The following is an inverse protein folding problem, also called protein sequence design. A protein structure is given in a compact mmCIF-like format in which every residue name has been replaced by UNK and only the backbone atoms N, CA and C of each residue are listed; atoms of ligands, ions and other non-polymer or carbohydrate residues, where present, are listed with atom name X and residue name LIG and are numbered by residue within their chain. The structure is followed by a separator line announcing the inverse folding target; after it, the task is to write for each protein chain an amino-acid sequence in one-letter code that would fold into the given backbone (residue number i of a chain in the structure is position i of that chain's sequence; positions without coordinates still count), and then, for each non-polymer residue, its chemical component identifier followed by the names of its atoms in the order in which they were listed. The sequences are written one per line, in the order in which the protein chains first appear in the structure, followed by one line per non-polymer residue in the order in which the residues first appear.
data_IF_610635144069
#
_entry.id   IF_610635144069
#
_cell.length_a   1.000
_cell.length_b   1.000
_cell.length_c   1.000
_cell.angle_alpha   90.00
_cell.angle_beta   90.00
_cell.angle_gamma   90.00
#
_symmetry.space_group_name_H-M   'P 1'
#
loop_
_entity.id
_entity.type
_entity.pdbx_description
1 polymer ?
#
# COMPACT_ATOMS: atom_id res chain seq x y z
N UNK A 1 19.17 -6.85 -21.70
CA UNK A 1 19.49 -5.55 -21.54
C UNK A 1 18.53 -5.52 -19.91
N UNK A 2 19.64 -5.17 -19.22
CA UNK A 2 19.38 -5.04 -17.63
C UNK A 2 18.53 -3.78 -17.40
N UNK A 3 17.20 -3.95 -18.00
CA UNK A 3 16.53 -2.09 -18.01
C UNK A 3 16.64 -1.64 -16.38
N UNK A 4 17.05 -0.93 -15.71
CA UNK A 4 16.88 -1.00 -14.50
C UNK A 4 15.45 -0.16 -14.01
N UNK A 5 14.87 -1.32 -12.74
CA UNK A 5 13.79 -1.01 -12.34
C UNK A 5 13.15 0.17 -12.08
N UNK A 6 11.95 0.88 -11.98
CA UNK A 6 11.77 2.35 -11.94
C UNK A 6 10.32 2.61 -11.62
N UNK A 7 10.10 2.42 -10.54
CA UNK A 7 8.62 2.53 -9.80
C UNK A 7 8.15 4.30 -9.68
N UNK A 8 7.26 4.65 -10.10
CA UNK A 8 6.93 5.33 -10.76
C UNK A 8 4.96 5.82 -10.27
N UNK A 9 4.47 6.81 -10.13
CA UNK A 9 3.17 7.05 -9.68
C UNK A 9 2.46 7.16 -10.73
N UNK A 10 3.00 7.51 -11.67
CA UNK A 10 2.70 7.75 -13.43
C UNK A 10 2.40 6.66 -13.60
N UNK A 11 3.25 5.33 -13.63
CA UNK A 11 2.41 4.06 -13.77
C UNK A 11 0.72 3.15 -13.00
N UNK A 12 0.50 4.21 -11.73
CA UNK A 12 -0.57 3.46 -11.02
C UNK A 12 -1.43 4.79 -11.35
N UNK A 13 -1.04 5.52 -11.68
CA UNK A 13 -2.13 6.63 -12.25
C UNK A 13 -2.86 6.21 -13.29
N UNK A 14 -1.77 5.68 -14.24
CA UNK A 14 -2.52 5.26 -15.70
C UNK A 14 -3.20 3.94 -15.72
N UNK A 15 -3.02 3.39 -14.61
CA UNK A 15 -3.97 2.25 -14.60
C UNK A 15 -5.15 2.11 -13.42
N UNK A 16 -5.10 3.54 -12.89
CA UNK A 16 -6.55 3.78 -12.18
C UNK A 16 -7.31 4.29 -13.32
N UNK A 17 -6.64 5.22 -14.31
CA UNK A 17 -8.00 5.58 -15.57
C UNK A 17 -8.29 4.99 -16.54
N UNK A 18 -7.34 3.82 -16.54
CA UNK A 18 -7.38 2.34 -17.28
C UNK A 18 -8.57 1.55 -16.87
N UNK A 19 -8.57 1.52 -15.60
CA UNK A 19 -9.49 0.67 -14.66
C UNK A 19 -10.97 1.62 -14.71
N UNK A 20 -10.58 2.85 -14.71
CA UNK A 20 -12.20 3.36 -14.64
C UNK A 20 -12.62 3.37 -16.32
N UNK A 21 -12.00 3.74 -17.25
CA UNK A 21 -12.24 3.75 -18.82
C UNK A 21 -13.07 2.02 -18.71
N UNK A 22 -12.38 0.88 -18.49
CA UNK A 22 -13.27 -0.50 -18.67
C UNK A 22 -14.30 -0.27 -17.55
N UNK A 23 -14.28 0.17 -16.58
CA UNK A 23 -15.17 -0.03 -15.63
C UNK A 23 -16.84 0.77 -15.91
N UNK A 24 -16.37 1.99 -16.42
CA UNK A 24 -17.49 2.79 -17.27
C UNK A 24 -17.83 3.85 -15.66
N UNK A 25 -17.06 3.11 -14.67
CA UNK A 25 -17.51 4.31 -13.26
C UNK A 25 -15.92 4.63 -12.71
N UNK A 26 -16.19 5.87 -11.53
CA UNK A 26 -14.99 6.43 -11.19
C UNK A 26 -14.18 5.26 -9.83
N UNK A 27 -12.77 5.44 -9.78
CA UNK A 27 -12.34 4.83 -9.28
C UNK A 27 -12.64 4.73 -8.03
N UNK A 28 -12.74 5.40 -7.20
CA UNK A 28 -13.58 5.37 -5.92
C UNK A 28 -14.72 4.31 -5.91
N UNK A 29 -15.82 4.77 -6.70
CA UNK A 29 -16.67 3.87 -6.44
C UNK A 29 -16.56 2.20 -7.16
N UNK A 30 -15.74 1.90 -7.69
CA UNK A 30 -14.88 0.59 -8.07
C UNK A 30 -14.63 0.36 -6.91
N UNK A 31 -13.70 0.88 -6.13
CA UNK A 31 -13.00 -0.12 -5.21
C UNK A 31 -13.61 -0.25 -4.19
N UNK A 32 -14.69 0.63 -3.89
CA UNK A 32 -16.05 0.63 -2.80
C UNK A 32 -17.05 -0.94 -2.95
N UNK A 33 -17.97 -0.92 -4.38
CA UNK A 33 -18.38 -1.94 -4.61
C UNK A 33 -17.28 -3.29 -5.06
N UNK A 34 -16.31 -3.13 -5.44
CA UNK A 34 -15.78 -4.66 -5.78
C UNK A 34 -14.70 -5.06 -4.65
N UNK A 35 -14.65 -3.94 -3.88
CA UNK A 35 -13.31 -4.66 -2.38
C UNK A 35 -13.81 -4.30 -1.13
N UNK A 36 -14.27 -3.04 -0.77
CA UNK A 36 -14.36 -2.31 0.23
C UNK A 36 -15.73 -3.30 0.97
N UNK A 37 -16.77 -2.83 0.09
CA UNK A 37 -17.82 -3.18 0.58
C UNK A 37 -18.15 -4.67 0.92
N UNK A 38 -17.21 -5.52 -0.07
CA UNK A 38 -17.25 -6.82 0.05
C UNK A 38 -16.19 -7.81 1.29
N UNK A 39 -15.90 -6.82 1.26
CA UNK A 39 -14.80 -7.44 2.72
C UNK A 39 -14.82 -6.83 3.43
N UNK A 40 -16.04 -6.02 4.21
CA UNK A 40 -16.28 -5.77 5.06
C UNK A 40 -15.45 -4.30 5.71
N UNK A 41 -14.55 -3.62 4.78
CA UNK A 41 -13.93 -2.67 5.09
C UNK A 41 -14.41 -1.32 5.02
N UNK A 42 -15.44 -0.91 6.02
CA UNK A 42 -16.52 0.04 5.98
C UNK A 42 -15.72 1.35 6.22
N UNK A 43 -14.66 1.35 6.61
CA UNK A 43 -13.74 2.84 7.45
C UNK A 43 -12.70 3.06 6.11
N UNK A 44 -12.95 2.36 5.43
CA UNK A 44 -11.88 2.81 3.83
C UNK A 44 -12.37 3.56 2.61
N UNK A 45 -11.57 4.57 2.32
CA UNK A 45 -12.08 4.89 1.11
C UNK A 45 -11.21 6.47 0.98
N UNK A 46 -11.46 6.63 -0.44
CA UNK A 46 -10.47 8.13 -0.98
C UNK A 46 -10.74 9.42 0.20
N UNK A 47 -10.27 10.06 -0.12
CA UNK A 47 -9.78 11.07 0.84
C UNK A 47 -11.09 12.12 -0.30
N UNK A 48 -11.05 13.55 0.91
CA UNK A 48 -10.88 13.70 1.71
C UNK A 48 -12.25 13.36 2.97
N UNK A 49 -11.27 12.72 3.93
CA UNK A 49 -12.02 12.03 5.22
C UNK A 49 -11.73 12.71 6.50
N UNK A 50 -13.10 12.54 7.03
CA UNK A 50 -13.08 13.52 8.97
C UNK A 50 -12.02 12.62 9.87
N UNK A 51 -11.20 13.11 10.24
CA UNK A 51 -10.49 12.60 11.91
C UNK A 51 -9.19 11.52 10.89
N UNK A 52 -8.68 12.13 9.87
CA UNK A 52 -7.76 11.22 9.54
C UNK A 52 -6.22 11.57 10.56
N UNK A 53 -5.34 11.10 10.60
CA UNK A 53 -4.15 12.09 11.30
C UNK A 53 -3.45 12.52 9.73
N UNK A 54 -3.34 13.84 10.44
CA UNK A 54 -2.45 14.53 9.54
C UNK A 54 -0.89 14.21 9.05
N UNK A 55 -0.19 14.49 7.50
CA UNK A 55 0.58 13.97 7.50
C UNK A 55 1.21 14.95 6.58
N UNK A 56 1.10 16.71 7.03
CA UNK A 56 1.60 17.58 6.58
C UNK A 56 1.31 19.03 7.66
N UNK A 57 2.27 19.36 8.56
CA UNK A 57 1.80 20.66 8.93
C UNK A 57 1.36 21.56 8.28
N UNK A 58 0.15 22.01 9.26
CA UNK A 58 -1.18 22.87 8.64
C UNK A 58 -1.64 22.84 7.37
N UNK A 59 -1.27 21.53 7.35
CA UNK A 59 -2.95 20.67 6.27
C UNK A 59 -3.98 19.77 7.07
N UNK A 60 -5.16 20.32 6.99
CA UNK A 60 -5.99 19.25 8.06
C UNK A 60 -5.83 17.74 7.31
N UNK A 61 -5.95 17.04 8.38
CA UNK A 61 -5.75 15.78 8.33
C UNK A 61 -7.07 15.13 7.14
N UNK A 62 -7.01 13.82 6.83
CA UNK A 62 -7.67 13.76 5.81
C UNK A 62 -7.71 14.04 4.00
N UNK A 63 -6.51 14.92 4.05
CA UNK A 63 -6.22 15.76 2.52
C UNK A 63 -5.26 14.52 2.19
N UNK A 64 -5.22 14.23 1.20
CA UNK A 64 -4.15 13.66 0.46
C UNK A 64 -2.71 13.81 0.78
N UNK A 65 -1.77 13.10 0.97
CA UNK A 65 -0.44 14.02 1.36
C UNK A 65 0.13 14.39 -0.56
N UNK A 66 0.14 13.75 -1.19
CA UNK A 66 0.64 13.47 -2.51
C UNK A 66 0.15 14.34 -3.52
N UNK A 67 0.75 15.66 -4.17
CA UNK A 67 0.47 16.77 -4.75
C UNK A 67 0.05 16.66 -5.79
N UNK A 68 0.26 15.75 -6.47
CA UNK A 68 -0.14 15.29 -8.07
C UNK A 68 -2.18 14.19 -7.94
N UNK A 69 -1.83 13.78 -6.55
CA UNK A 69 -3.41 13.39 -6.25
C UNK A 69 -4.31 14.54 -5.92
N UNK A 70 -4.19 15.75 -5.26
CA UNK A 70 -4.66 17.09 -5.13
C UNK A 70 -4.83 17.46 -6.42
N UNK A 71 -3.79 17.72 -7.63
CA UNK A 71 -5.05 18.41 -8.57
C UNK A 71 -5.60 17.18 -9.63
N UNK A 72 -5.44 15.78 -8.95
CA UNK A 72 -5.75 14.97 -10.09
C UNK A 72 -7.37 14.63 -8.61
N UNK A 73 -7.68 15.21 -8.48
CA UNK A 73 -9.06 15.09 -7.45
C UNK A 73 -9.04 14.41 -6.64
N UNK A 74 -7.64 13.93 -6.15
CA UNK A 74 -7.64 13.00 -4.56
C UNK A 74 -7.82 11.59 -4.57
N UNK A 75 -8.79 11.36 -5.97
CA UNK A 75 -8.63 9.34 -6.58
C UNK A 75 -7.84 9.59 -7.65
N UNK A 76 -6.87 8.71 -7.28
CA UNK A 76 -6.05 8.40 -7.94
C UNK A 76 -5.23 6.85 -8.00
N UNK A 77 -5.30 6.18 -8.71
CA UNK A 77 -4.57 4.37 -8.65
C UNK A 77 -3.04 4.52 -7.59
N UNK A 78 -2.01 6.13 -7.41
CA UNK A 78 -0.87 6.14 -6.67
C UNK A 78 -1.11 6.54 -5.53
N UNK A 79 -2.34 7.09 -5.21
CA UNK A 79 -2.95 7.36 -3.28
C UNK A 79 -3.73 8.09 -3.20
N UNK A 80 -4.52 8.53 -2.48
CA UNK A 80 -5.34 9.31 -2.02
C UNK A 80 -6.41 8.39 -1.40
N UNK A 81 -6.00 6.73 -0.83
CA UNK A 81 -6.96 5.64 0.11
C UNK A 81 -6.45 6.26 1.70
N UNK A 82 -7.73 6.78 2.54
CA UNK A 82 -7.32 6.66 3.71
C UNK A 82 -8.45 4.74 4.66
N UNK A 83 -7.27 4.70 5.30
CA UNK A 83 -8.27 3.21 6.12
C UNK A 83 -8.09 3.47 7.44
N UNK A 84 -8.47 2.17 8.22
CA UNK A 84 -8.11 2.14 9.61
C UNK A 84 -7.19 1.18 9.84
N UNK A 85 -6.50 0.78 10.84
CA UNK A 85 -5.99 -0.45 11.32
C UNK A 85 -7.01 -1.90 10.78
N UNK A 86 -8.21 -1.70 11.89
CA UNK A 86 -9.05 -2.76 11.64
C UNK A 86 -9.34 -2.94 10.41
N UNK A 87 -9.63 -2.27 8.96
CA UNK A 87 -9.59 -2.73 7.83
C UNK A 87 -8.59 -3.05 7.11
N UNK A 88 -7.39 -2.64 7.43
CA UNK A 88 -6.08 -3.44 6.97
C UNK A 88 -5.73 -4.81 7.43
N UNK A 89 -6.55 -4.92 9.14
CA UNK A 89 -6.88 -6.48 9.02
C UNK A 89 -7.34 -7.38 8.43
N UNK A 90 -8.80 -6.43 7.85
CA UNK A 90 -9.37 -7.74 7.00
C UNK A 90 -8.88 -7.82 5.64
N UNK A 91 -8.51 -6.67 4.94
CA UNK A 91 -7.33 -6.80 4.00
C UNK A 91 -6.16 -7.65 3.98
N UNK A 92 -5.58 -7.91 4.76
CA UNK A 92 -4.70 -8.79 4.97
C UNK A 92 -4.54 -10.04 5.33
N UNK A 93 -6.02 -10.44 6.39
CA UNK A 93 -6.52 -11.81 6.00
C UNK A 93 -6.97 -12.35 4.96
N UNK A 94 -7.47 -11.24 3.80
CA UNK A 94 -7.81 -11.75 2.59
C UNK A 94 -6.89 -12.15 1.71
N UNK A 95 -5.35 -11.58 1.90
CA UNK A 95 -4.31 -12.52 1.02
C UNK A 95 -3.70 -13.64 1.87
N UNK A 96 -3.91 -13.88 3.20
CA UNK A 96 -3.63 -14.80 3.79
C UNK A 96 -4.68 -15.95 3.48
N UNK A 97 -6.28 -16.28 3.52
CA UNK A 97 -6.72 -16.93 3.24
C UNK A 97 -7.20 -17.20 1.45
N UNK A 98 -7.27 -16.41 1.16
CA UNK A 98 -7.94 -16.54 -0.53
C UNK A 98 -7.27 -16.55 -1.44
N UNK A 99 -7.93 -17.52 -2.17
CA UNK A 99 -6.68 -18.28 -3.48
C UNK A 99 -6.13 -17.23 -4.36
N UNK A 100 -6.83 -15.94 -4.81
CA UNK A 100 -5.97 -15.05 -5.49
C UNK A 100 -4.54 -14.73 -4.91
N UNK A 101 -4.77 -14.78 -3.52
CA UNK A 101 -3.02 -14.18 -3.38
C UNK A 101 -2.01 -15.04 -3.32
N UNK A 102 -2.82 -16.69 -3.93
CA UNK A 102 -1.15 -17.62 -4.42
C UNK A 102 -0.23 -17.18 -5.82
N UNK A 103 -1.21 -15.87 -6.43
CA UNK A 103 -0.15 -15.40 -7.81
C UNK A 103 0.39 -14.08 -7.15
N UNK A 104 0.22 -13.68 -6.42
CA UNK A 104 1.09 -12.38 -5.89
C UNK A 104 2.34 -12.97 -5.20
N UNK A 105 2.35 -13.57 -5.25
CA UNK A 105 4.30 -14.19 -4.63
C UNK A 105 4.78 -14.54 -6.09
N UNK A 106 4.22 -14.27 -7.37
CA UNK A 106 4.87 -14.80 -8.76
C UNK A 106 5.80 -13.59 -9.12
N UNK A 107 7.12 -13.82 -9.46
CA UNK A 107 8.13 -12.69 -9.99
C UNK A 107 7.47 -12.80 -11.57
N UNK A 108 6.86 -11.56 -11.87
CA UNK A 108 6.33 -10.99 -13.15
C UNK A 108 7.91 -10.12 -13.70
N UNK A 109 8.46 -9.72 -12.89
CA UNK A 109 9.52 -8.65 -13.66
C UNK A 109 10.48 -9.00 -14.18
N UNK A 110 10.90 -7.87 -15.31
CA UNK A 110 12.05 -8.32 -16.04
C UNK A 110 13.24 -7.31 -15.53
N UNK A 111 13.51 -6.87 -14.77
CA UNK A 111 14.01 -6.05 -14.01
C UNK A 111 14.89 -6.73 -13.32
N UNK A 112 16.39 -5.84 -12.57
CA UNK A 112 17.13 -6.67 -11.13
C UNK A 112 16.20 -6.82 -10.05
N UNK A 113 15.06 -6.27 -10.05
CA UNK A 113 14.18 -5.92 -8.88
C UNK A 113 13.45 -7.52 -9.09
N UNK A 114 12.91 -8.22 -8.17
CA UNK A 114 11.50 -9.35 -8.39
C UNK A 114 10.44 -8.34 -7.84
N UNK A 115 9.16 -8.31 -8.74
CA UNK A 115 8.32 -8.05 -8.45
C UNK A 115 7.06 -8.54 -8.92
N UNK A 116 6.40 -8.93 -8.19
CA UNK A 116 4.61 -9.40 -8.41
C UNK A 116 3.89 -8.78 -9.05
N UNK A 117 2.12 -8.86 -8.75
CA UNK A 117 1.27 -7.58 -9.49
C UNK A 117 1.48 -6.22 -8.02
N UNK A 118 1.80 -4.70 -7.99
CA UNK A 118 1.99 -3.73 -7.33
C UNK A 118 2.81 -4.34 -5.75
N UNK A 119 3.41 -5.67 -5.69
CA UNK A 119 4.12 -6.19 -4.34
C UNK A 119 5.88 -6.02 -4.99
N UNK A 120 6.42 -5.97 -4.06
CA UNK A 120 8.17 -6.06 -4.17
C UNK A 120 8.18 -7.31 -3.46
N UNK A 121 9.00 -8.21 -3.79
CA UNK A 121 9.48 -9.51 -3.28
C UNK A 121 10.90 -9.34 -2.50
N UNK A 122 10.47 -10.28 -1.68
CA UNK A 122 11.14 -10.47 -0.67
C UNK A 122 11.64 -12.15 0.10
N UNK A 123 12.18 -13.12 -0.67
CA UNK A 123 11.89 -13.91 -0.17
C UNK A 123 10.60 -14.45 -0.28
N UNK A 124 10.15 -14.95 1.12
CA UNK A 124 8.49 -15.64 1.20
C UNK A 124 7.79 -14.05 1.58
N UNK A 125 8.50 -12.58 1.88
CA UNK A 125 7.67 -12.11 1.50
C UNK A 125 7.09 -11.26 0.49
N UNK A 126 5.98 -10.74 0.79
CA UNK A 126 5.59 -9.36 -0.36
C UNK A 126 5.47 -8.36 0.26
N UNK A 127 5.79 -6.89 0.09
CA UNK A 127 5.88 -5.87 0.80
C UNK A 127 5.64 -5.28 -0.48
N UNK A 128 4.66 -3.78 0.61
CA UNK A 128 4.70 -2.49 -0.18
C UNK A 128 4.71 -1.33 0.62
N UNK A 129 5.61 -0.17 0.57
CA UNK A 129 5.40 0.60 1.38
C UNK A 129 4.72 2.09 0.99
N UNK A 130 4.45 2.60 1.89
CA UNK A 130 3.70 3.94 1.32
C UNK A 130 4.87 5.37 1.86
N UNK A 131 4.60 6.26 1.19
CA UNK A 131 5.46 7.68 1.51
C UNK A 131 5.61 8.16 2.71
N UNK A 132 4.30 8.37 3.24
CA UNK A 132 4.27 8.68 4.89
C UNK A 132 4.88 7.94 5.88
N UNK A 133 5.14 6.94 5.67
CA UNK A 133 5.85 6.00 6.21
C UNK A 133 5.27 4.76 6.46
N UNK A 134 4.08 4.45 5.65
CA UNK A 134 3.07 3.22 6.33
C UNK A 134 3.74 2.59 5.13
N UNK A 135 3.38 0.74 5.69
CA UNK A 135 3.60 -0.32 5.13
C UNK A 135 3.88 -1.58 5.73
N UNK A 136 3.26 -2.82 4.59
CA UNK A 136 2.46 -4.17 4.79
C UNK A 136 3.33 -4.84 4.68
N UNK A 137 3.50 -5.81 5.14
CA UNK A 137 4.59 -7.19 4.81
C UNK A 137 3.79 -8.48 5.31
N UNK A 138 3.67 -9.47 4.01
CA UNK A 138 2.72 -10.61 4.03
C UNK A 138 3.84 -11.52 3.65
N UNK A 139 3.54 -13.00 5.00
CA UNK A 139 4.33 -13.96 4.32
C UNK A 139 3.24 -15.15 4.23
N UNK A 140 2.90 -15.07 2.95
CA UNK A 140 1.19 -15.85 2.64
C UNK A 140 1.66 -17.39 3.23
N UNK A 141 2.73 -18.16 2.84
CA UNK A 141 3.08 -19.55 3.07
C UNK A 141 3.46 -19.74 4.99
N UNK A 142 3.97 -18.65 5.51
CA UNK A 142 4.13 -18.85 6.74
C UNK A 142 2.84 -18.14 7.73
N UNK A 143 1.52 -18.07 6.94
CA UNK A 143 0.07 -17.17 7.73
C UNK A 143 0.61 -16.01 8.45
N UNK A 144 1.64 -15.09 8.22
CA UNK A 144 1.80 -14.17 8.98
C UNK A 144 2.23 -12.55 8.15
N UNK A 145 1.94 -11.93 8.96
CA UNK A 145 1.97 -10.71 8.51
C UNK A 145 2.13 -9.26 9.50
N UNK A 146 2.53 -8.17 9.15
CA UNK A 146 2.58 -7.07 9.87
C UNK A 146 2.25 -5.48 9.20
N UNK A 147 1.37 -4.93 9.85
CA UNK A 147 1.11 -3.76 9.48
C UNK A 147 1.63 -2.62 10.33
N UNK A 148 2.44 -1.82 9.50
CA UNK A 148 2.71 -0.49 10.17
C UNK A 148 2.61 0.88 9.50
N UNK A 149 1.69 1.59 10.48
CA UNK A 149 1.07 2.95 9.96
C UNK A 149 1.86 4.15 11.07
N UNK A 150 2.19 4.83 10.04
CA UNK A 150 2.77 6.21 10.51
C UNK A 150 2.38 7.51 9.58
N UNK A 151 2.75 8.88 10.47
CA UNK A 151 3.17 10.07 9.81
C UNK A 151 4.40 11.05 9.61
N UNK A 152 5.49 10.05 9.53
CA UNK A 152 6.82 10.88 9.68
C UNK A 152 6.89 11.77 8.69
N UNK A 153 6.23 12.33 8.00
CA UNK A 153 6.40 13.50 7.11
C UNK A 153 5.82 14.70 8.00
N UNK A 154 5.07 14.51 8.69
CA UNK A 154 4.21 15.36 9.62
C UNK A 154 5.02 16.95 9.73
N UNK A 155 6.22 16.67 10.40
CA UNK A 155 6.81 18.09 10.70
C UNK A 155 8.41 18.48 9.83
N UNK A 156 8.80 17.00 9.67
CA UNK A 156 10.33 16.85 8.84
C UNK A 156 10.20 15.56 7.74
N UNK A 157 10.64 15.57 6.53
CA UNK A 157 10.65 14.89 5.23
C UNK A 157 12.24 14.20 5.09
N UNK A 158 12.92 13.74 6.44
CA UNK A 158 13.90 12.77 6.37
C UNK A 158 14.31 11.51 5.86
N UNK A 159 13.79 11.51 4.37
CA UNK A 159 13.44 10.40 3.42
C UNK A 159 13.92 9.77 3.70
N UNK A 160 15.47 10.06 3.69
CA UNK A 160 16.79 9.01 3.28
C UNK A 160 16.78 8.32 4.52
N UNK A 161 16.82 9.00 5.66
CA UNK A 161 17.35 7.97 6.56
C UNK A 161 16.25 7.60 7.24
N UNK A 162 14.77 7.51 7.11
CA UNK A 162 13.59 6.91 7.26
C UNK A 162 13.62 5.88 6.40
N UNK A 163 14.10 5.73 4.90
CA UNK A 163 14.54 4.38 3.97
C UNK A 163 15.33 3.30 4.78
N UNK A 164 16.53 4.04 5.62
CA UNK A 164 17.22 2.81 6.76
C UNK A 164 16.56 2.62 7.82
N UNK A 165 15.91 3.35 8.27
CA UNK A 165 15.49 2.87 9.80
C UNK A 165 14.33 1.93 9.61
N UNK A 166 13.06 2.22 8.12
CA UNK A 166 12.27 1.35 7.62
C UNK A 166 13.08 -0.57 7.36
N UNK A 167 14.32 -0.25 6.73
CA UNK A 167 14.78 -1.82 6.41
C UNK A 167 15.27 -2.34 7.38
N UNK A 168 15.57 -1.45 8.56
CA UNK A 168 15.85 -2.40 9.40
C UNK A 168 14.91 -2.74 10.57
N UNK A 169 13.63 -1.90 10.94
CA UNK A 169 12.40 -2.16 11.27
C UNK A 169 11.68 -3.33 10.66
N UNK A 170 11.91 -3.94 9.50
CA UNK A 170 11.22 -4.57 8.23
C UNK A 170 11.97 -5.65 8.86
N UNK A 171 13.55 -5.83 8.95
CA UNK A 171 13.94 -7.32 8.77
C UNK A 171 14.34 -7.55 10.44
N UNK A 172 14.03 -6.49 11.16
CA UNK A 172 13.43 -7.26 12.70
C UNK A 172 11.93 -7.59 12.60
N UNK A 173 10.84 -7.06 12.41
CA UNK A 173 9.94 -7.58 12.11
C UNK A 173 9.39 -9.10 11.38
N UNK A 174 10.42 -9.22 10.53
CA UNK A 174 10.29 -11.00 9.90
C UNK A 174 10.97 -11.72 10.68
N UNK A 175 12.13 -11.31 11.49
CA UNK A 175 12.56 -12.01 12.39
C UNK A 175 11.66 -12.76 13.53
N UNK A 176 11.32 -11.58 13.69
CA UNK A 176 9.95 -12.38 15.22
C UNK A 176 8.43 -12.46 14.99
N UNK A 177 8.42 -12.12 13.51
CA UNK A 177 7.45 -13.29 12.94
C UNK A 177 7.15 -14.80 12.75
N UNK A 178 8.00 -14.66 12.11
CA UNK A 178 9.21 -16.42 12.01
C UNK A 178 9.37 -17.43 13.18
N UNK A 179 9.96 -16.66 14.37
CA UNK A 179 10.43 -16.98 15.97
C UNK A 179 9.14 -17.10 16.55
N UNK A 180 7.60 -16.58 16.57
CA UNK A 180 6.81 -16.81 17.26
C UNK A 180 6.17 -17.67 17.93
N UNK A 181 6.83 -18.96 17.02
CA UNK A 181 6.24 -20.22 17.25
C UNK A 181 7.01 -21.31 18.13
N UNK A 182 7.85 -20.25 18.82
CA UNK A 182 8.71 -21.45 19.99
C UNK A 182 8.26 -21.52 21.45
#
# INVERSE_FOLDING_TARGET
DDKPFLCTDINFILLGLMLEKVSGTTLDKLFDSEIFQPFGMFETGFGPVDHAVPTVEGVPGGTVHDPKARVLKEHTGSAGLFSTLKDLEIFVNHYLTDDFAKNMTQNISQSNKERSVAWDLQEDWILHTGYTGTFILINIPAQRAAIFLSNRTYYKDERAQWIKDRDVLIEIMKKELVHSDK
#
